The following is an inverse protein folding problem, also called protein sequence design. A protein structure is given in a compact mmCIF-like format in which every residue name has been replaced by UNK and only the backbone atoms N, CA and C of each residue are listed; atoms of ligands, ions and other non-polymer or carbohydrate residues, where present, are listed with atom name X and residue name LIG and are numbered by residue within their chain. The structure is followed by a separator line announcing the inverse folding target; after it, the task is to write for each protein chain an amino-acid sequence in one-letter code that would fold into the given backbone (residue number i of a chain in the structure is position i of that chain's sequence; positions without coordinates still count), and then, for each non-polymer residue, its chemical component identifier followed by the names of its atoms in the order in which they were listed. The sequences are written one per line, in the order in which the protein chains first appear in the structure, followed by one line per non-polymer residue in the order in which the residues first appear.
data_IF_079593389205
#
_entry.id   IF_079593389205
#
_cell.length_a   1.000
_cell.length_b   1.000
_cell.length_c   1.000
_cell.angle_alpha   90.00
_cell.angle_beta   90.00
_cell.angle_gamma   90.00
#
_symmetry.space_group_name_H-M   'P 1'
#
loop_
_entity.id
_entity.type
_entity.pdbx_description
1 polymer ?
#
# COMPACT_ATOMS: atom_id res chain seq x y z
N UNK A 1 18.96 -16.57 -4.00
CA UNK A 1 17.64 -16.42 -3.09
C UNK A 1 17.23 -14.81 -1.93
N UNK A 2 18.02 -14.39 -1.73
CA UNK A 2 18.09 -12.71 -1.38
C UNK A 2 17.04 -11.84 -2.22
N UNK A 3 17.84 -11.64 -3.14
CA UNK A 3 17.15 -10.59 -4.52
C UNK A 3 15.97 -10.71 -4.89
N UNK A 4 15.52 -12.78 -5.10
CA UNK A 4 14.01 -12.95 -5.33
C UNK A 4 12.90 -12.66 -4.56
N UNK A 5 13.12 -12.73 -3.03
CA UNK A 5 12.79 -12.51 -2.11
C UNK A 5 11.96 -11.05 -2.33
N UNK A 6 13.64 -10.15 -2.47
CA UNK A 6 12.87 -8.89 -2.50
C UNK A 6 12.39 -8.49 -3.89
N UNK A 7 12.06 -9.18 -4.80
CA UNK A 7 11.58 -8.73 -5.68
C UNK A 7 10.28 -8.90 -5.49
N UNK A 8 9.60 -10.64 -5.36
CA UNK A 8 8.74 -10.87 -5.21
C UNK A 8 7.62 -10.20 -3.75
N UNK A 9 8.27 -9.29 -2.71
CA UNK A 9 7.95 -9.33 -1.44
C UNK A 9 7.71 -7.52 -2.15
N UNK A 10 8.59 -6.96 -3.05
CA UNK A 10 7.88 -5.55 -3.64
C UNK A 10 6.84 -5.57 -4.70
N UNK A 11 7.00 -7.04 -5.42
CA UNK A 11 5.36 -6.65 -5.97
C UNK A 11 4.51 -6.33 -5.30
N UNK A 12 4.37 -7.86 -4.37
CA UNK A 12 3.17 -7.83 -3.24
C UNK A 12 2.67 -7.04 -2.93
N UNK A 13 3.98 -6.26 -2.01
CA UNK A 13 4.12 -4.71 -1.22
C UNK A 13 3.24 -3.57 -2.00
N UNK A 14 3.72 -3.29 -3.77
CA UNK A 14 3.22 -2.25 -4.37
C UNK A 14 1.83 -2.93 -5.12
N UNK A 15 1.55 -4.32 -5.02
CA UNK A 15 0.33 -4.48 -5.50
C UNK A 15 -1.13 -4.54 -3.97
N UNK A 16 -0.68 -4.18 -2.95
CA UNK A 16 -1.34 -3.98 -2.22
C UNK A 16 -1.23 -2.54 -2.08
N UNK A 17 -0.54 -1.43 -2.17
CA UNK A 17 -0.54 -0.12 -2.43
C UNK A 17 -1.42 0.06 -3.51
N UNK A 18 -1.33 -0.10 -4.92
CA UNK A 18 -2.41 -0.31 -5.59
C UNK A 18 -3.48 -0.59 -5.05
N UNK A 19 -4.04 -1.15 -4.70
CA UNK A 19 -5.08 -1.76 -4.06
C UNK A 19 -5.55 -0.49 -3.35
N UNK A 20 -4.84 -0.38 -2.59
CA UNK A 20 -5.49 0.87 -1.45
C UNK A 20 -5.53 2.19 -2.43
N UNK A 21 -4.78 2.38 -2.97
CA UNK A 21 -5.33 3.89 -4.10
C UNK A 21 -6.37 3.69 -4.67
N UNK A 22 -6.88 2.54 -5.39
CA UNK A 22 -8.58 2.29 -5.35
C UNK A 22 -9.21 2.43 -4.60
N UNK A 23 -9.00 1.56 -3.43
CA UNK A 23 -10.19 1.34 -2.48
C UNK A 23 -10.40 3.06 -2.09
N UNK A 24 -9.08 4.08 -1.82
CA UNK A 24 -9.38 5.67 -1.49
C UNK A 24 -10.29 5.93 -1.98
N UNK A 25 -9.68 6.17 -3.68
CA UNK A 25 -10.49 6.90 -4.42
C UNK A 25 -12.27 6.09 -4.83
N UNK A 26 -12.32 4.98 -4.03
CA UNK A 26 -14.13 4.50 -4.22
C UNK A 26 -14.58 5.02 -3.28
N UNK A 27 -13.65 5.51 -2.07
CA UNK A 27 -14.59 6.42 -1.16
C UNK A 27 -14.72 7.68 -1.49
N UNK A 28 -14.77 7.88 -2.56
CA UNK A 28 -15.52 9.29 -3.32
C UNK A 28 -16.76 9.63 -3.58
N UNK A 29 -17.11 7.97 -3.87
CA UNK A 29 -18.56 7.94 -4.22
C UNK A 29 -19.49 8.76 -3.14
N UNK A 30 -20.66 9.30 -3.68
CA UNK A 30 -21.73 9.31 -2.66
C UNK A 30 -21.82 8.58 -1.94
N UNK A 31 -22.41 8.62 -0.57
CA UNK A 31 -22.68 8.11 0.75
C UNK A 31 -23.23 8.59 1.71
N UNK A 32 -24.47 7.27 2.06
CA UNK A 32 -25.08 7.89 3.04
C UNK A 32 -24.27 7.66 4.81
N UNK A 33 -23.28 7.18 4.72
CA UNK A 33 -22.54 7.07 6.08
C UNK A 33 -20.91 7.68 5.65
N UNK A 34 -20.92 9.15 5.97
CA UNK A 34 -19.56 9.27 5.97
C UNK A 34 -18.57 9.45 6.74
N UNK A 35 -18.87 8.64 8.00
CA UNK A 35 -18.14 8.37 9.43
C UNK A 35 -17.17 6.84 8.93
N UNK A 36 -17.99 5.89 7.92
CA UNK A 36 -17.44 4.96 7.47
C UNK A 36 -16.11 5.23 6.53
N UNK A 37 -16.69 5.71 5.94
CA UNK A 37 -16.01 6.36 4.37
C UNK A 37 -14.57 7.24 4.88
N UNK A 38 -14.53 8.03 5.87
CA UNK A 38 -13.66 8.46 6.85
C UNK A 38 -12.77 7.42 7.04
N UNK A 39 -13.09 6.43 8.09
CA UNK A 39 -12.37 5.46 8.56
C UNK A 39 -11.69 4.34 7.41
N UNK A 40 -12.31 4.38 6.29
CA UNK A 40 -11.57 3.51 5.14
C UNK A 40 -10.49 4.79 4.33
N UNK A 41 -10.92 5.97 4.00
CA UNK A 41 -9.82 6.69 3.61
C UNK A 41 -8.23 6.63 4.80
N UNK A 42 -8.36 6.67 6.02
CA UNK A 42 -8.21 6.71 6.87
C UNK A 42 -6.98 5.34 6.74
N UNK A 43 -7.76 4.11 6.86
CA UNK A 43 -7.17 2.89 6.54
C UNK A 43 -6.21 2.82 5.63
N UNK A 44 -6.94 2.82 4.05
CA UNK A 44 -6.43 2.94 2.81
C UNK A 44 -4.70 3.48 2.25
N UNK A 45 -5.00 5.18 3.02
CA UNK A 45 -3.69 6.02 3.58
C UNK A 45 -2.91 5.64 4.21
N UNK A 46 -3.27 4.64 5.38
CA UNK A 46 -2.18 4.35 6.26
C UNK A 46 -1.11 3.24 5.58
N UNK A 47 -2.00 1.95 5.51
CA UNK A 47 -1.40 0.60 4.76
C UNK A 47 -0.81 1.07 3.60
N UNK A 48 -1.68 2.10 2.57
CA UNK A 48 -0.86 2.09 1.56
C UNK A 48 0.45 2.61 1.60
N UNK A 49 0.65 3.51 2.27
CA UNK A 49 2.17 4.29 2.60
C UNK A 49 3.00 3.24 3.45
N UNK A 50 2.71 2.42 4.16
CA UNK A 50 2.79 1.60 5.02
C UNK A 50 3.91 0.10 3.84
N UNK A 51 3.22 0.28 2.65
CA UNK A 51 3.10 -0.68 1.77
C UNK A 51 4.86 -0.11 0.85
N UNK A 52 4.29 0.98 0.49
CA UNK A 52 5.08 1.94 -0.15
C UNK A 52 6.79 1.78 0.61
N UNK A 53 6.62 2.03 1.79
CA UNK A 53 7.89 2.67 2.49
C UNK A 53 8.32 1.27 2.89
N UNK A 54 7.71 0.57 2.85
CA UNK A 54 8.01 -0.97 3.17
C UNK A 54 8.99 -2.13 2.23
N UNK A 55 7.96 -1.28 0.74
CA UNK A 55 9.28 -1.95 -0.80
C UNK A 55 10.34 -0.86 -0.76
N UNK A 56 10.68 0.43 -0.89
CA UNK A 56 11.58 1.54 -0.59
C UNK A 56 12.62 0.49 0.49
N UNK A 57 12.27 0.13 1.98
CA UNK A 57 13.68 -0.38 2.57
C UNK A 57 13.98 -1.70 1.82
N UNK A 58 12.77 -2.61 1.52
CA UNK A 58 13.01 -3.94 0.84
C UNK A 58 14.29 -4.18 0.01
N UNK A 59 13.68 -3.07 -1.19
CA UNK A 59 14.68 -2.63 -2.36
C UNK A 59 16.49 -1.84 -1.88
N UNK A 60 16.30 -1.03 -1.02
CA UNK A 60 17.32 -0.61 -0.28
C UNK A 60 18.34 -1.83 0.37
N UNK A 61 17.80 -2.45 1.20
CA UNK A 61 18.33 -3.81 1.74
C UNK A 61 18.84 -4.62 0.72
N UNK A 62 18.05 -4.63 -0.05
CA UNK A 62 18.68 -5.73 -1.66
C UNK A 62 19.80 -5.20 -2.35
N UNK A 63 19.97 -3.61 -2.11
CA UNK A 63 20.88 -3.53 -3.47
C UNK A 63 22.39 -2.95 -2.29
N UNK A 64 22.05 -2.44 -1.01
CA UNK A 64 22.81 -1.78 -0.43
C UNK A 64 24.13 -3.22 0.15
N UNK A 65 24.09 -4.28 -0.64
CA UNK A 65 24.72 -5.41 -0.45
C UNK A 65 26.19 -5.36 -0.49
#
# INVERSE_FOLDING_TARGET
MKIIVAILGSLLLLAVAAFCVFGFLATFEPTDNTTRFMAFRTGYTVIGLGCVVGAGILIVNAVRK
#
